data_IF_349053829744
#
_entry.id   IF_349053829744
#
_cell.length_a   1.000
_cell.length_b   1.000
_cell.length_c   1.000
_cell.angle_alpha   90.00
_cell.angle_beta   90.00
_cell.angle_gamma   90.00
#
_symmetry.space_group_name_H-M   'P 1'
#
loop_
_entity.id
_entity.type
_entity.pdbx_description
1 polymer ?
#
# COMPACT_ATOMS: atom_id res chain seq x y z
N UNK A 1 -43.50 -9.94 -48.62
CA UNK A 1 -43.26 -10.73 -47.05
C UNK A 1 -41.99 -11.23 -46.63
N UNK A 2 -40.92 -11.37 -47.49
CA UNK A 2 -39.35 -11.42 -46.97
C UNK A 2 -38.95 -10.38 -46.03
N UNK A 3 -38.78 -9.43 -46.50
CA UNK A 3 -38.43 -8.18 -45.86
C UNK A 3 -38.66 -7.90 -44.77
N UNK A 4 -40.00 -8.07 -44.32
CA UNK A 4 -40.16 -8.00 -42.70
C UNK A 4 -39.20 -9.32 -41.48
N UNK A 5 -39.78 -10.05 -41.95
CA UNK A 5 -38.64 -11.58 -41.31
C UNK A 5 -36.89 -10.94 -41.08
N UNK A 6 -36.72 -10.23 -42.10
CA UNK A 6 -35.01 -9.64 -42.11
C UNK A 6 -34.79 -8.74 -40.93
N UNK A 7 -35.60 -8.31 -41.00
CA UNK A 7 -35.49 -6.70 -40.06
C UNK A 7 -36.04 -7.05 -38.37
N UNK A 8 -36.67 -8.03 -38.34
CA UNK A 8 -37.02 -8.19 -36.98
C UNK A 8 -36.00 -9.54 -36.75
N UNK A 9 -34.70 -10.40 -37.79
CA UNK A 9 -33.90 -11.53 -36.88
C UNK A 9 -32.97 -10.18 -36.61
N UNK A 10 -32.59 -8.93 -37.79
CA UNK A 10 -31.09 -7.95 -37.34
C UNK A 10 -31.19 -7.35 -36.13
N UNK A 11 -33.04 -7.39 -35.79
CA UNK A 11 -32.93 -6.42 -34.62
C UNK A 11 -32.73 -7.12 -33.32
N UNK A 12 -33.09 -8.82 -33.49
CA UNK A 12 -32.82 -10.15 -31.81
C UNK A 12 -31.13 -10.31 -32.20
N UNK A 13 -30.81 -10.03 -33.12
CA UNK A 13 -29.41 -10.53 -33.37
C UNK A 13 -28.84 -8.84 -32.47
N UNK A 14 -29.27 -8.04 -32.67
CA UNK A 14 -28.27 -6.48 -32.21
C UNK A 14 -28.46 -6.71 -30.91
N UNK A 15 -30.21 -6.94 -30.19
CA UNK A 15 -30.08 -7.01 -28.75
C UNK A 15 -29.11 -7.72 -28.40
N UNK A 16 -29.25 -9.23 -28.60
CA UNK A 16 -28.30 -10.32 -27.85
C UNK A 16 -26.98 -9.93 -28.03
N UNK A 17 -26.05 -9.60 -29.15
CA UNK A 17 -24.92 -8.40 -29.05
C UNK A 17 -24.92 -7.62 -27.90
N UNK A 18 -25.79 -6.80 -27.85
CA UNK A 18 -26.11 -5.81 -27.11
C UNK A 18 -25.77 -6.38 -25.19
N UNK A 19 -26.36 -7.07 -25.56
CA UNK A 19 -26.69 -7.99 -24.22
C UNK A 19 -25.40 -8.41 -23.72
N UNK A 20 -24.69 -9.54 -24.64
CA UNK A 20 -23.14 -9.88 -24.68
C UNK A 20 -22.16 -8.89 -23.94
N UNK A 21 -22.29 -8.01 -25.01
CA UNK A 21 -21.35 -7.02 -24.65
C UNK A 21 -21.68 -6.53 -22.78
N UNK A 22 -22.35 -6.13 -22.48
CA UNK A 22 -23.45 -5.54 -21.15
C UNK A 22 -22.93 -6.94 -20.17
N UNK A 23 -23.15 -7.98 -20.19
CA UNK A 23 -22.35 -9.25 -19.29
C UNK A 23 -21.23 -9.18 -19.34
N UNK A 24 -20.46 -8.94 -20.47
CA UNK A 24 -18.80 -8.91 -20.62
C UNK A 24 -18.61 -7.70 -20.02
N UNK A 25 -18.94 -6.21 -20.01
CA UNK A 25 -18.53 -5.47 -18.92
C UNK A 25 -18.87 -5.29 -17.77
N UNK A 26 -19.56 -6.35 -17.54
CA UNK A 26 -20.15 -6.27 -15.74
C UNK A 26 -18.93 -7.53 -15.41
N UNK A 27 -18.31 -8.34 -16.46
CA UNK A 27 -17.94 -8.91 -15.74
C UNK A 27 -16.41 -8.81 -15.55
N UNK A 28 -15.54 -7.64 -15.89
CA UNK A 28 -14.79 -6.92 -16.42
C UNK A 28 -14.15 -6.40 -15.13
N UNK A 29 -15.82 -5.21 -15.25
CA UNK A 29 -15.72 -4.13 -13.72
C UNK A 29 -15.30 -5.14 -12.41
N UNK A 30 -16.67 -6.41 -11.97
CA UNK A 30 -16.20 -7.36 -11.09
C UNK A 30 -14.42 -8.02 -11.00
N UNK A 31 -14.20 -8.16 -12.17
CA UNK A 31 -12.48 -8.78 -11.83
C UNK A 31 -11.68 -7.79 -11.51
N UNK A 32 -12.04 -6.23 -12.17
CA UNK A 32 -11.04 -5.24 -11.80
C UNK A 32 -11.44 -4.89 -10.46
N UNK A 33 -12.93 -5.12 -9.83
CA UNK A 33 -13.16 -4.60 -8.12
C UNK A 33 -12.09 -5.92 -7.18
N UNK A 34 -12.18 -6.81 -7.67
CA UNK A 34 -11.65 -8.36 -7.06
C UNK A 34 -9.92 -8.07 -7.26
N UNK A 35 -9.41 -7.48 -8.20
CA UNK A 35 -8.21 -7.34 -8.49
C UNK A 35 -7.54 -6.23 -7.28
N UNK A 36 -8.35 -5.07 -7.76
CA UNK A 36 -7.98 -3.73 -6.32
C UNK A 36 -8.21 -3.98 -5.06
N UNK A 37 -9.53 -4.93 -4.55
CA UNK A 37 -9.23 -5.30 -3.18
C UNK A 37 -8.01 -6.10 -2.50
N UNK A 38 -7.58 -7.14 -3.67
CA UNK A 38 -6.71 -8.12 -3.18
C UNK A 38 -5.41 -7.30 -3.58
N UNK A 39 -5.36 -6.59 -4.26
CA UNK A 39 -4.02 -5.58 -4.11
C UNK A 39 -4.07 -4.50 -2.91
N UNK A 40 -5.05 -3.81 -2.88
CA UNK A 40 -5.02 -3.32 -1.27
C UNK A 40 -4.49 -4.63 -0.23
N UNK A 41 -5.00 -5.57 0.09
CA UNK A 41 -5.05 -6.09 1.38
C UNK A 41 -3.34 -6.62 1.02
N UNK A 42 -2.87 -7.26 0.10
CA UNK A 42 -1.42 -7.02 -0.04
C UNK A 42 -0.51 -6.01 0.13
N UNK A 43 -0.69 -5.19 -0.03
CA UNK A 43 0.03 -3.66 0.15
C UNK A 43 -0.29 -3.45 1.66
N UNK A 44 -1.53 -3.90 2.11
CA UNK A 44 -1.54 -3.91 4.24
C UNK A 44 -0.71 -5.10 4.52
N UNK A 45 -0.71 -6.73 3.57
CA UNK A 45 -0.20 -7.30 4.60
C UNK A 45 1.59 -7.26 4.34
N UNK A 46 1.63 -6.53 3.58
CA UNK A 46 3.18 -6.24 3.23
C UNK A 46 3.37 -5.36 4.66
N UNK A 47 3.09 -4.11 4.54
CA UNK A 47 3.34 -3.06 5.63
C UNK A 47 3.30 -3.11 6.73
N UNK A 48 1.93 -4.26 7.41
CA UNK A 48 2.00 -4.99 8.32
C UNK A 48 3.53 -5.54 8.87
N UNK A 49 3.78 -6.44 7.78
CA UNK A 49 4.98 -7.25 7.81
C UNK A 49 6.51 -6.54 8.05
N UNK A 50 6.72 -5.59 7.56
CA UNK A 50 7.53 -4.89 7.53
C UNK A 50 7.96 -3.82 9.07
N UNK A 51 6.62 -3.29 9.14
CA UNK A 51 6.27 -2.72 10.71
C UNK A 51 6.71 -3.82 12.29
N UNK A 52 5.94 -4.93 11.61
CA UNK A 52 6.26 -5.76 12.80
C UNK A 52 7.63 -7.05 12.88
N UNK A 53 8.01 -7.44 11.45
CA UNK A 53 9.06 -8.11 11.66
C UNK A 53 10.31 -7.04 10.96
N UNK A 54 10.48 -6.32 10.07
CA UNK A 54 11.85 -5.39 9.86
C UNK A 54 12.07 -3.96 10.94
N UNK A 55 10.86 -3.85 11.24
CA UNK A 55 10.71 -2.52 11.97
C UNK A 55 11.50 -2.73 13.44
N UNK A 56 10.52 -3.85 13.95
CA UNK A 56 10.75 -4.28 15.87
C UNK A 56 12.01 -4.66 15.37
N UNK A 57 12.44 -5.86 14.90
CA UNK A 57 13.66 -5.91 14.49
C UNK A 57 14.91 -4.63 14.42
N UNK A 58 15.04 -3.90 13.80
CA UNK A 58 15.52 -3.11 13.39
C UNK A 58 15.89 -1.86 14.81
N UNK A 59 14.54 -1.67 15.65
CA UNK A 59 14.31 -0.89 17.00
C UNK A 59 15.05 -1.55 17.81
N UNK A 60 15.24 -2.99 17.68
CA UNK A 60 15.68 -3.91 18.81
C UNK A 60 17.08 -3.24 18.76
N UNK A 61 18.11 -3.47 17.59
CA UNK A 61 19.49 -3.07 17.00
C UNK A 61 19.83 -1.90 17.34
N UNK A 62 19.04 -0.85 17.51
CA UNK A 62 19.05 0.29 17.40
C UNK A 62 19.25 0.52 19.49
N UNK A 63 18.45 -0.32 20.28
CA UNK A 63 18.49 0.03 21.16
C UNK A 63 19.72 -0.77 21.77
N UNK A 64 20.15 -2.24 21.59
CA UNK A 64 21.40 -2.44 22.01
C UNK A 64 22.53 -2.06 21.45
N UNK A 65 22.73 -1.27 20.40
CA UNK A 65 23.92 -0.39 19.99
C UNK A 65 23.86 1.13 20.96
N UNK A 66 23.00 1.74 21.26
CA UNK A 66 23.28 2.88 21.73
C UNK A 66 23.19 2.42 23.48
N UNK A 67 23.00 1.11 24.05
CA UNK A 67 22.71 0.37 25.31
C UNK A 67 24.58 0.21 25.46
N UNK A 68 25.24 -0.42 24.31
CA UNK A 68 26.97 -0.31 24.46
C UNK A 68 27.26 0.70 24.71
N UNK A 69 27.03 2.32 23.94
CA UNK A 69 27.60 3.46 24.54
C UNK A 69 27.69 3.89 25.63
N UNK A 70 26.86 2.93 26.68
CA UNK A 70 26.97 3.44 28.03
C UNK A 70 28.18 2.68 28.62
N UNK A 71 28.43 1.72 27.89
CA UNK A 71 29.97 1.23 28.51
C UNK A 71 31.19 1.96 28.68
N UNK A 72 31.81 1.30 29.09
CA UNK A 72 33.52 1.68 28.78
C UNK A 72 34.32 1.38 27.76
N UNK A 73 34.22 2.18 26.18
CA UNK A 73 34.56 2.20 25.29
C UNK A 73 35.71 2.99 24.49
N UNK A 74 36.91 2.15 23.95
CA UNK A 74 37.67 3.33 23.29
C UNK A 74 37.38 4.00 22.45
N UNK A 75 37.57 5.20 22.18
CA UNK A 75 37.37 6.22 21.39
C UNK A 75 36.36 5.80 20.09
N UNK A 76 37.82 4.95 19.51
CA UNK A 76 37.46 4.24 18.17
C UNK A 76 36.34 3.32 17.80
N UNK A 77 36.33 2.54 18.62
CA UNK A 77 35.03 1.65 18.90
C UNK A 77 33.43 2.33 19.30
N UNK A 78 33.80 3.75 20.28
CA UNK A 78 32.23 4.62 20.45
C UNK A 78 32.27 5.20 18.92
N UNK A 79 33.07 5.42 18.25
CA UNK A 79 32.55 5.87 16.95
C UNK A 79 32.09 5.00 16.34
N UNK A 80 32.65 3.93 16.22
CA UNK A 80 31.84 3.24 14.82
C UNK A 80 30.42 2.60 15.26
N UNK A 81 30.25 2.37 16.88
CA UNK A 81 28.86 2.04 17.75
C UNK A 81 27.81 3.44 17.31
N UNK A 82 28.08 4.35 17.38
CA UNK A 82 27.56 5.59 17.31
C UNK A 82 27.10 6.14 15.64
N UNK A 83 28.04 5.81 14.54
CA UNK A 83 27.89 5.93 13.00
C UNK A 83 26.82 4.42 12.73
N UNK A 84 27.02 3.20 13.45
CA UNK A 84 26.09 2.17 12.95
C UNK A 84 24.60 2.44 13.40
N UNK A 85 24.74 2.97 14.55
CA UNK A 85 23.29 3.17 15.26
C UNK A 85 22.72 4.63 14.54
N UNK A 86 23.12 5.03 13.96
CA UNK A 86 22.60 6.45 12.74
C UNK A 86 22.02 5.42 11.94
N UNK A 87 23.32 4.39 11.17
CA UNK A 87 22.57 3.73 9.84
C UNK A 87 21.35 3.30 10.62
N UNK A 88 21.19 2.35 11.38
CA UNK A 88 19.57 1.67 12.05
C UNK A 88 18.80 2.60 12.27
N UNK A 89 19.09 3.78 13.04
CA UNK A 89 17.96 4.95 12.89
C UNK A 89 17.72 5.26 11.76
N UNK A 90 18.66 5.52 10.40
CA UNK A 90 17.55 6.21 9.00
C UNK A 90 17.15 5.13 8.30
N UNK A 91 17.53 3.68 8.84
CA UNK A 91 16.49 2.26 8.05
C UNK A 91 15.30 2.24 8.52
N UNK A 92 15.37 2.25 9.99
CA UNK A 92 14.24 2.74 11.02
C UNK A 92 12.70 3.17 10.28
N UNK A 93 13.85 4.63 9.95
CA UNK A 93 12.63 5.62 9.29
C UNK A 93 12.37 5.32 7.97
N UNK A 94 13.46 4.88 6.70
CA UNK A 94 12.99 4.34 5.81
C UNK A 94 12.16 3.83 5.54
N UNK A 95 11.93 2.62 6.39
CA UNK A 95 11.40 1.29 6.74
C UNK A 95 9.81 1.77 7.37
N UNK A 96 9.50 2.70 8.11
CA UNK A 96 8.45 3.50 8.72
C UNK A 96 7.57 4.08 7.32
N UNK A 97 8.32 5.45 6.37
CA UNK A 97 8.04 5.45 5.62
C UNK A 97 7.45 4.97 4.48
N UNK A 98 8.11 3.46 3.92
CA UNK A 98 7.31 2.43 3.28
C UNK A 98 6.29 2.36 3.81
N UNK A 99 6.32 1.69 5.35
CA UNK A 99 4.67 0.90 5.70
C UNK A 99 4.04 1.80 5.12
N UNK A 100 4.25 3.28 5.38
CA UNK A 100 3.36 4.27 5.29
C UNK A 100 2.67 4.53 4.40
N UNK A 101 3.84 4.36 3.02
CA UNK A 101 3.49 4.54 1.99
C UNK A 101 2.71 3.40 1.11
N UNK A 102 2.66 2.34 1.85
CA UNK A 102 2.32 1.43 1.68
C UNK A 102 0.60 0.96 2.20
N UNK A 103 0.58 1.21 3.19
CA UNK A 103 -1.00 1.31 3.92
C UNK A 103 -0.86 2.35 4.90
N UNK A 104 -1.46 3.59 4.52
CA UNK A 104 -1.26 4.22 5.87
C UNK A 104 -2.01 3.93 7.14
N UNK A 105 -1.59 3.76 8.22
CA UNK A 105 -2.41 3.55 9.18
C UNK A 105 -3.73 4.73 9.78
N UNK A 106 -3.66 5.61 9.29
CA UNK A 106 -4.93 6.45 9.64
C UNK A 106 -5.82 5.75 8.77
N UNK A 107 -5.94 5.15 7.75
CA UNK A 107 -7.08 4.84 6.77
C UNK A 107 -7.46 3.92 7.98
N UNK A 108 -7.19 3.08 8.59
CA UNK A 108 -7.65 2.22 9.23
C UNK A 108 -8.11 2.24 10.53
N UNK A 109 -7.19 2.86 11.18
CA UNK A 109 -7.52 3.50 13.02
C UNK A 109 -8.64 4.63 12.91
N UNK A 110 -8.62 5.70 11.84
CA UNK A 110 -9.58 6.64 11.88
C UNK A 110 -10.53 6.55 10.66
N UNK A 111 -10.23 6.20 9.31
CA UNK A 111 -11.59 5.55 8.80
C UNK A 111 -10.73 6.67 7.58
N UNK A 112 -11.31 6.71 6.46
CA UNK A 112 -11.02 7.13 4.91
C UNK A 112 -11.47 8.76 5.04
N UNK A 113 -12.41 9.44 5.62
CA UNK A 113 -12.01 10.90 5.58
C UNK A 113 -11.30 11.04 6.35
N UNK A 114 -10.11 10.69 7.56
CA UNK A 114 -9.33 11.40 8.25
C UNK A 114 -7.62 10.80 7.22
N UNK A 115 -8.10 9.94 6.85
CA UNK A 115 -6.76 9.77 5.76
C UNK A 115 -6.90 10.55 4.72
N UNK A 116 -7.96 11.00 3.83
CA UNK A 116 -8.27 12.02 3.09
C UNK A 116 -7.24 13.07 3.64
N UNK A 117 -8.19 13.85 4.55
CA UNK A 117 -7.70 15.14 4.88
C UNK A 117 -6.09 15.37 5.29
N UNK A 118 -5.78 13.98 6.44
CA UNK A 118 -4.24 13.95 6.65
C UNK A 118 -3.51 13.83 4.87
N UNK A 119 -4.02 13.00 3.92
CA UNK A 119 -2.97 13.22 2.88
C UNK A 119 -2.91 14.45 2.65
N UNK A 120 -3.83 15.37 2.16
CA UNK A 120 -3.88 16.62 1.63
C UNK A 120 -3.15 17.50 2.37
N UNK A 121 -3.24 17.69 3.88
CA UNK A 121 -2.33 18.30 4.46
C UNK A 121 -0.88 18.08 4.13
N UNK A 122 -0.71 16.96 3.80
CA UNK A 122 1.11 16.23 3.68
C UNK A 122 1.36 16.84 1.88
N UNK A 123 0.35 16.78 1.17
CA UNK A 123 0.50 17.70 0.08
C UNK A 123 0.65 19.07 0.14
N UNK A 124 0.14 20.06 1.09
CA UNK A 124 0.24 21.24 1.03
C UNK A 124 1.78 21.56 1.99
N UNK A 125 2.11 20.84 2.62
CA UNK A 125 3.25 20.87 2.84
C UNK A 125 4.73 20.53 2.03
N UNK A 126 4.26 20.21 0.90
CA UNK A 126 5.45 19.72 -0.22
C UNK A 126 5.62 20.90 -1.47
N UNK A 127 5.10 21.67 -0.94
CA UNK A 127 4.29 23.21 -1.87
C UNK A 127 4.64 24.21 -1.51
#
# INVERSE_FOLDING_TARGET
MISHKTVVKSGTDLRKKLRQINEYQARLKQMNAEISITEENERRRIAEYLHDGLGQNLSLVNLKLTALLHSELSPKVGKNIREAAELVSNAINETRLLTYNLSPPILYELGLIAAISWKLGAIENKY
#
